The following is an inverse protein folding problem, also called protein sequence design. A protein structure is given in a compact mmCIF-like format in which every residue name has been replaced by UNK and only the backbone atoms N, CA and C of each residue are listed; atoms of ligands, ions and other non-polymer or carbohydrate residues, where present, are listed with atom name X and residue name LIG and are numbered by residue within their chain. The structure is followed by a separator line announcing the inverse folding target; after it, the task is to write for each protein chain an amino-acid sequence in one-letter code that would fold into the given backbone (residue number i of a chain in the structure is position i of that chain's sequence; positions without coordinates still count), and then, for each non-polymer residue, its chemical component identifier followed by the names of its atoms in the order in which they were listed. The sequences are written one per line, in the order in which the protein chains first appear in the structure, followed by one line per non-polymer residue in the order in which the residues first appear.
data_IF_845576774786
#
_entry.id   IF_845576774786
#
_cell.length_a   1.000
_cell.length_b   1.000
_cell.length_c   1.000
_cell.angle_alpha   90.00
_cell.angle_beta   90.00
_cell.angle_gamma   90.00
#
_symmetry.space_group_name_H-M   'P 1'
#
loop_
_entity.id
_entity.type
_entity.pdbx_description
1 polymer ?
#
# COMPACT_ATOMS: atom_id res chain seq x y z
N UNK A 1 -32.90 -33.64 21.70
CA UNK A 1 -31.78 -33.90 20.68
C UNK A 1 -31.15 -32.28 20.32
N UNK A 2 -30.04 -31.98 21.06
CA UNK A 2 -29.12 -31.10 20.29
C UNK A 2 -28.48 -30.99 19.04
N UNK A 3 -28.46 -30.37 18.01
CA UNK A 3 -27.80 -30.04 17.08
C UNK A 3 -26.33 -29.33 17.09
N UNK A 4 -25.11 -29.98 17.07
CA UNK A 4 -24.01 -29.23 16.93
C UNK A 4 -23.22 -28.98 15.52
N UNK A 5 -23.38 -27.84 15.05
CA UNK A 5 -22.11 -28.07 13.37
C UNK A 5 -21.03 -27.49 13.62
N UNK A 6 -20.05 -27.96 13.27
CA UNK A 6 -18.58 -28.08 13.21
C UNK A 6 -18.35 -27.11 11.86
N UNK A 7 -17.96 -26.19 11.70
CA UNK A 7 -17.32 -25.41 10.51
C UNK A 7 -16.99 -26.06 9.10
N UNK A 8 -16.29 -27.77 9.39
CA UNK A 8 -15.87 -28.42 8.09
C UNK A 8 -17.22 -29.06 7.26
N UNK A 9 -18.45 -28.91 7.74
CA UNK A 9 -19.93 -28.92 7.17
C UNK A 9 -19.95 -30.60 7.48
N UNK A 10 -19.64 -30.68 8.86
CA UNK A 10 -20.35 -32.40 9.67
C UNK A 10 -20.91 -31.67 10.66
N UNK A 11 -22.68 -32.26 11.08
CA UNK A 11 -23.49 -32.09 11.91
C UNK A 11 -23.51 -33.10 12.68
N UNK A 12 -22.99 -32.85 14.00
CA UNK A 12 -22.82 -33.45 15.43
C UNK A 12 -23.77 -34.08 16.25
N UNK A 13 -24.72 -34.87 16.25
CA UNK A 13 -26.53 -34.59 17.11
C UNK A 13 -25.52 -35.37 18.50
N UNK A 14 -26.10 -34.77 19.39
CA UNK A 14 -25.94 -35.15 20.99
C UNK A 14 -27.35 -35.19 21.06
N UNK A 15 -27.93 -35.98 21.88
CA UNK A 15 -29.19 -36.11 22.85
C UNK A 15 -28.53 -35.98 24.39
N UNK A 16 -29.09 -34.39 24.57
CA UNK A 16 -29.01 -34.10 25.82
C UNK A 16 -30.07 -33.43 26.03
N UNK A 17 -30.32 -33.29 27.88
CA UNK A 17 -31.68 -32.65 28.00
C UNK A 17 -31.46 -31.34 28.58
N UNK A 18 -31.90 -30.16 27.71
CA UNK A 18 -31.51 -29.08 28.08
C UNK A 18 -31.49 -28.43 29.55
N UNK A 19 -32.50 -29.01 30.46
CA UNK A 19 -33.45 -28.48 31.26
C UNK A 19 -32.26 -28.98 32.57
N UNK A 20 -31.33 -29.72 32.97
CA UNK A 20 -30.71 -30.93 33.52
C UNK A 20 -29.68 -31.01 32.82
N UNK A 21 -28.81 -30.55 31.95
CA UNK A 21 -27.54 -30.66 31.71
C UNK A 21 -26.70 -28.95 31.79
N UNK A 22 -25.93 -28.94 32.73
CA UNK A 22 -25.18 -27.79 33.31
C UNK A 22 -24.38 -27.57 31.81
N UNK A 23 -23.46 -26.47 31.55
CA UNK A 23 -22.55 -25.98 30.26
C UNK A 23 -21.53 -27.12 30.64
N UNK A 24 -20.92 -26.75 31.70
CA UNK A 24 -20.16 -27.64 32.30
C UNK A 24 -19.96 -29.22 31.89
N UNK A 25 -21.22 -30.11 31.97
CA UNK A 25 -21.23 -31.09 31.42
C UNK A 25 -21.59 -31.18 30.21
N UNK A 26 -22.00 -30.74 29.26
CA UNK A 26 -22.19 -30.34 27.99
C UNK A 26 -21.24 -30.16 27.40
N UNK A 27 -19.65 -29.31 27.69
CA UNK A 27 -18.33 -29.40 27.37
C UNK A 27 -17.62 -31.04 27.78
N UNK A 28 -18.13 -31.46 28.39
CA UNK A 28 -17.26 -32.74 28.54
C UNK A 28 -18.17 -33.76 27.07
N UNK A 29 -19.05 -33.58 27.50
CA UNK A 29 -19.79 -34.67 26.15
C UNK A 29 -19.11 -34.51 24.89
N UNK A 30 -19.50 -32.66 24.45
CA UNK A 30 -18.42 -32.40 23.29
C UNK A 30 -17.20 -32.65 23.48
N UNK A 31 -16.19 -33.01 24.16
CA UNK A 31 -15.09 -33.03 24.28
C UNK A 31 -14.86 -34.57 24.62
N UNK A 32 -15.53 -35.68 25.14
CA UNK A 32 -16.00 -36.92 24.35
C UNK A 32 -15.90 -36.94 23.03
N UNK A 33 -16.63 -36.32 22.69
CA UNK A 33 -16.98 -36.69 20.97
C UNK A 33 -16.18 -36.23 19.73
N UNK A 34 -15.97 -35.22 20.40
CA UNK A 34 -14.61 -34.42 19.10
C UNK A 34 -13.23 -34.67 19.84
N UNK A 35 -12.92 -34.97 20.36
CA UNK A 35 -11.54 -35.61 20.77
C UNK A 35 -10.96 -33.72 21.48
N UNK A 36 -11.40 -32.85 21.50
CA UNK A 36 -11.11 -31.53 21.31
C UNK A 36 -10.84 -31.34 23.04
N UNK A 37 -9.99 -30.97 22.96
CA UNK A 37 -9.65 -30.14 24.81
C UNK A 37 -10.51 -28.79 25.11
N UNK A 38 -10.88 -28.69 26.13
CA UNK A 38 -11.75 -27.90 26.68
C UNK A 38 -11.74 -26.15 26.34
N UNK A 39 -9.92 -25.69 26.68
CA UNK A 39 -9.65 -24.58 26.41
C UNK A 39 -9.76 -23.94 25.06
N UNK A 40 -10.01 -24.78 24.15
CA UNK A 40 -9.96 -24.51 22.47
C UNK A 40 -11.44 -24.42 22.00
N UNK A 41 -12.53 -24.97 22.88
CA UNK A 41 -13.46 -24.71 22.46
C UNK A 41 -14.21 -23.17 23.03
N UNK A 42 -14.45 -22.80 21.76
CA UNK A 42 -15.13 -21.58 21.43
C UNK A 42 -16.70 -21.75 21.04
N UNK A 43 -17.84 -21.63 21.85
CA UNK A 43 -19.16 -21.21 21.75
C UNK A 43 -19.89 -19.97 21.10
N UNK A 44 -20.63 -19.60 20.32
CA UNK A 44 -21.52 -18.58 19.50
C UNK A 44 -23.13 -18.96 19.91
N UNK A 45 -23.22 -18.85 21.40
CA UNK A 45 -24.12 -19.00 21.66
C UNK A 45 -25.09 -17.84 21.34
N UNK A 46 -26.47 -17.74 20.50
CA UNK A 46 -26.99 -16.74 19.88
C UNK A 46 -27.79 -15.87 21.82
N UNK A 47 -26.87 -15.50 22.29
CA UNK A 47 -27.93 -14.86 23.54
C UNK A 47 -28.88 -13.25 23.34
N UNK A 48 -29.65 -12.96 23.69
CA UNK A 48 -30.24 -12.23 23.59
C UNK A 48 -29.78 -11.30 24.67
N UNK A 49 -28.35 -11.10 25.98
CA UNK A 49 -27.87 -10.66 26.37
C UNK A 49 -26.47 -10.79 26.40
N UNK A 50 -25.74 -9.85 26.33
CA UNK A 50 -24.25 -10.58 26.15
C UNK A 50 -23.29 -10.17 27.20
N UNK A 51 -24.23 -9.59 28.43
CA UNK A 51 -23.60 -9.02 29.87
C UNK A 51 -23.67 -10.01 30.97
N UNK A 52 -24.60 -11.51 30.57
CA UNK A 52 -24.12 -12.18 31.77
C UNK A 52 -22.73 -12.87 31.94
N UNK A 53 -22.47 -12.68 32.90
CA UNK A 53 -21.42 -13.69 33.60
C UNK A 53 -21.39 -14.73 33.43
N UNK A 54 -20.54 -16.03 32.79
CA UNK A 54 -20.52 -17.63 32.73
C UNK A 54 -20.40 -18.17 34.04
N UNK A 55 -21.23 -18.51 34.58
CA UNK A 55 -20.63 -19.47 35.88
C UNK A 55 -21.10 -20.86 35.02
N UNK A 56 -19.82 -21.80 35.98
CA UNK A 56 -20.37 -23.29 35.76
C UNK A 56 -21.52 -24.04 36.14
N UNK A 57 -22.15 -23.44 36.88
CA UNK A 57 -23.58 -23.62 37.68
C UNK A 57 -24.59 -23.65 36.57
N UNK A 58 -24.70 -22.75 35.16
CA UNK A 58 -25.82 -22.56 34.41
C UNK A 58 -25.84 -23.76 33.61
N UNK A 59 -27.43 -23.74 33.27
CA UNK A 59 -27.84 -24.72 32.39
C UNK A 59 -28.15 -24.62 31.14
N UNK A 60 -28.10 -25.47 29.97
CA UNK A 60 -28.14 -24.82 28.77
C UNK A 60 -29.80 -24.30 28.23
N UNK A 61 -30.67 -24.34 29.29
CA UNK A 61 -32.24 -24.13 29.04
C UNK A 61 -32.06 -22.61 29.46
N UNK A 62 -31.25 -21.74 30.31
CA UNK A 62 -30.86 -20.55 30.64
C UNK A 62 -30.00 -20.24 29.62
N UNK A 63 -29.74 -21.06 28.50
CA UNK A 63 -28.74 -19.94 27.63
C UNK A 63 -30.01 -20.15 26.31
N UNK A 64 -30.93 -20.31 26.30
CA UNK A 64 -32.09 -20.55 25.19
C UNK A 64 -31.95 -21.76 24.14
N UNK A 65 -31.27 -22.84 24.75
CA UNK A 65 -31.21 -24.08 24.27
C UNK A 65 -32.39 -24.71 24.61
N UNK A 66 -33.51 -25.30 23.55
CA UNK A 66 -34.15 -25.76 23.65
C UNK A 66 -34.04 -27.08 22.82
N UNK A 67 -34.84 -28.22 23.21
CA UNK A 67 -34.92 -29.41 22.56
C UNK A 67 -34.69 -29.24 21.16
N UNK A 68 -34.16 -29.89 19.93
CA UNK A 68 -34.17 -29.21 18.73
C UNK A 68 -33.65 -28.00 18.45
N UNK A 69 -32.59 -27.31 19.22
CA UNK A 69 -32.29 -26.37 19.41
C UNK A 69 -30.46 -26.88 18.21
N UNK A 70 -29.87 -26.16 17.45
CA UNK A 70 -28.42 -25.76 16.41
C UNK A 70 -27.60 -25.04 17.48
N UNK A 71 -26.77 -25.61 18.06
CA UNK A 71 -25.68 -24.90 18.55
C UNK A 71 -24.23 -24.95 18.00
N UNK A 72 -23.44 -24.03 17.56
CA UNK A 72 -22.53 -24.04 16.38
C UNK A 72 -21.50 -23.31 17.45
N UNK A 73 -20.71 -24.70 17.12
CA UNK A 73 -19.08 -25.06 18.05
C UNK A 73 -18.25 -24.31 16.58
N UNK A 74 -17.10 -22.94 17.12
CA UNK A 74 -16.07 -22.70 16.40
C UNK A 74 -15.24 -23.44 17.61
N UNK A 75 -14.14 -24.82 16.61
CA UNK A 75 -13.26 -24.92 16.73
C UNK A 75 -12.06 -24.75 16.49
N UNK A 76 -10.89 -23.66 16.69
CA UNK A 76 -9.69 -23.30 16.08
C UNK A 76 -8.81 -24.34 15.87
N UNK A 77 -8.98 -24.90 14.71
CA UNK A 77 -7.89 -26.62 14.46
C UNK A 77 -6.78 -25.83 14.47
N UNK A 78 -6.17 -26.10 15.71
CA UNK A 78 -4.93 -26.04 15.80
C UNK A 78 -3.79 -27.48 15.16
N UNK A 79 -3.51 -27.32 13.82
CA UNK A 79 -3.21 -28.60 13.17
C UNK A 79 -2.71 -28.61 12.12
N UNK A 80 -2.14 -27.73 11.50
CA UNK A 80 -1.38 -27.46 9.80
C UNK A 80 -0.27 -26.42 10.12
N UNK A 81 1.29 -26.76 9.74
CA UNK A 81 2.20 -26.25 10.13
C UNK A 81 2.09 -24.79 8.69
N UNK A 82 1.25 -24.07 9.08
CA UNK A 82 1.36 -22.53 8.62
C UNK A 82 1.89 -21.75 9.88
N UNK A 83 3.58 -22.01 10.18
CA UNK A 83 3.98 -20.82 11.20
C UNK A 83 3.47 -19.50 10.77
N UNK A 84 2.72 -18.61 11.25
CA UNK A 84 2.36 -17.87 11.31
C UNK A 84 2.68 -16.92 9.58
N UNK A 85 2.36 -17.22 9.07
CA UNK A 85 2.38 -16.73 7.32
C UNK A 85 2.01 -15.46 7.67
N UNK A 86 2.63 -14.47 7.30
CA UNK A 86 2.19 -13.17 7.41
C UNK A 86 1.32 -12.75 6.48
N UNK A 87 0.19 -11.86 7.30
CA UNK A 87 -0.96 -11.76 6.72
C UNK A 87 -1.09 -12.35 4.91
N UNK A 88 -1.96 -13.38 4.53
CA UNK A 88 -1.59 -13.37 3.01
C UNK A 88 -2.10 -12.02 2.45
N UNK A 89 -1.11 -11.41 1.78
CA UNK A 89 -1.33 -9.99 0.68
C UNK A 89 -1.31 -10.32 -0.49
N UNK A 90 -2.76 -9.85 -0.83
CA UNK A 90 -3.16 -10.12 -2.17
C UNK A 90 -1.76 -10.20 -3.64
N UNK A 91 -1.85 -11.39 -4.08
CA UNK A 91 -1.05 -11.35 -4.92
C UNK A 91 -1.28 -10.88 -6.27
N UNK A 92 -2.52 -9.85 -6.48
CA UNK A 92 -3.26 -9.52 -7.02
C UNK A 92 -2.25 -7.94 -7.07
N UNK A 93 -1.73 -7.45 -7.95
CA UNK A 93 -0.88 -5.65 -7.89
C UNK A 93 -2.29 -4.64 -8.05
N UNK A 94 -3.43 -5.25 -8.31
CA UNK A 94 -4.75 -4.45 -8.49
C UNK A 94 -5.08 -3.64 -7.11
N UNK A 95 -5.44 -4.54 -5.94
CA UNK A 95 -4.83 -5.01 -4.68
C UNK A 95 -4.65 -3.81 -4.16
N UNK A 96 -3.56 -3.89 -4.00
CA UNK A 96 -2.16 -2.94 -3.70
C UNK A 96 -2.36 -1.49 -4.09
N UNK A 97 -2.83 -1.22 -5.91
CA UNK A 97 -2.68 -0.05 -6.02
C UNK A 97 -4.35 0.62 -5.34
N UNK A 98 -5.38 -0.34 -5.12
CA UNK A 98 -6.46 0.14 -4.12
C UNK A 98 -6.29 0.34 -3.04
N UNK A 99 -5.48 -0.30 -1.73
CA UNK A 99 -5.24 -0.24 -0.44
C UNK A 99 -4.54 1.35 -0.56
N UNK A 100 -3.59 1.26 -1.51
CA UNK A 100 -2.78 2.69 -1.68
C UNK A 100 -3.30 3.69 -1.98
N UNK A 101 -4.38 3.75 -2.56
CA UNK A 101 -5.13 4.89 -3.11
C UNK A 101 -6.08 5.16 -1.76
N UNK A 102 -6.88 3.76 -1.28
CA UNK A 102 -7.50 4.39 0.09
C UNK A 102 -6.82 4.80 1.18
N UNK A 103 -5.48 4.79 1.54
CA UNK A 103 -4.76 5.56 2.36
C UNK A 103 -4.49 6.62 2.06
N UNK A 104 -4.18 7.24 0.87
CA UNK A 104 -3.71 8.41 0.18
C UNK A 104 -5.34 9.44 0.38
N UNK A 105 -6.54 8.69 0.37
CA UNK A 105 -7.40 9.30 0.30
C UNK A 105 -7.92 9.90 2.16
N UNK A 106 -7.58 8.53 3.03
CA UNK A 106 -7.57 9.34 3.94
C UNK A 106 -6.80 10.27 4.78
N UNK A 107 -5.48 10.24 4.33
CA UNK A 107 -4.38 11.56 4.74
C UNK A 107 -3.13 10.30 4.92
N UNK A 108 -3.34 9.44 5.26
CA UNK A 108 -2.36 8.19 5.33
C UNK A 108 -1.30 8.18 4.41
N UNK A 109 -0.55 9.16 4.05
CA UNK A 109 0.21 9.13 3.09
C UNK A 109 1.94 8.48 3.67
N UNK A 110 1.72 7.96 4.73
CA UNK A 110 3.15 7.57 4.68
C UNK A 110 3.28 6.01 4.69
N UNK A 111 1.57 5.69 5.18
CA UNK A 111 1.40 4.22 5.02
C UNK A 111 1.16 3.78 3.23
N UNK A 112 0.88 4.65 2.44
CA UNK A 112 1.43 4.55 1.19
C UNK A 112 2.32 3.85 0.22
N UNK A 113 3.26 4.34 0.87
CA UNK A 113 4.79 4.07 0.46
C UNK A 113 5.04 2.66 1.05
N UNK A 114 5.13 2.67 2.37
CA UNK A 114 5.08 1.19 3.37
C UNK A 114 4.20 0.40 2.42
N UNK A 115 3.16 0.09 2.25
CA UNK A 115 2.05 -0.70 1.07
C UNK A 115 2.76 -0.86 0.18
N UNK A 116 3.18 0.12 -1.09
CA UNK A 116 3.56 -0.13 -2.03
C UNK A 116 5.57 -0.70 -1.89
N UNK A 117 6.04 -0.54 -0.95
CA UNK A 117 7.50 -0.95 -0.91
C UNK A 117 7.16 -2.88 -0.36
N UNK A 118 5.81 -2.94 0.53
CA UNK A 118 5.74 -4.31 0.71
C UNK A 118 5.23 -5.17 -0.51
N UNK A 119 4.47 -4.48 -1.13
CA UNK A 119 3.71 -4.88 -2.32
C UNK A 119 5.16 -5.75 -3.10
N UNK A 120 6.19 -5.03 -3.54
CA UNK A 120 7.16 -4.89 -4.07
C UNK A 120 7.70 -6.50 -3.94
N UNK A 121 7.83 -6.04 -2.46
CA UNK A 121 8.58 -8.20 -1.82
C UNK A 121 7.64 -8.82 -1.47
N UNK A 122 6.68 -8.50 -1.71
CA UNK A 122 5.66 -9.78 -1.62
C UNK A 122 5.56 -10.27 -3.24
N UNK A 123 5.22 -9.38 -3.99
CA UNK A 123 5.04 -10.17 -5.59
C UNK A 123 6.56 -10.63 -6.05
N UNK A 124 7.97 -10.58 -5.57
CA UNK A 124 9.00 -10.70 -5.90
C UNK A 124 9.16 -11.95 -5.14
N UNK A 125 8.51 -12.66 -3.80
CA UNK A 125 8.07 -14.01 -2.90
C UNK A 125 7.49 -14.45 -3.61
N UNK A 126 6.33 -14.36 -4.15
CA UNK A 126 5.35 -14.55 -4.87
C UNK A 126 5.89 -15.33 -6.28
N UNK A 127 6.64 -15.04 -6.85
CA UNK A 127 7.24 -15.38 -8.01
C UNK A 127 6.93 -14.73 -9.22
N UNK A 128 5.66 -13.68 -9.01
CA UNK A 128 5.13 -12.92 -9.95
C UNK A 128 5.91 -12.02 -11.18
N UNK A 129 5.56 -12.46 -12.05
CA UNK A 129 6.41 -11.35 -13.13
C UNK A 129 5.83 -9.77 -13.02
N UNK A 130 6.65 -8.91 -13.10
CA UNK A 130 6.56 -7.68 -12.66
C UNK A 130 6.46 -7.08 -13.92
N UNK A 131 5.42 -6.74 -14.61
CA UNK A 131 5.44 -6.03 -15.63
C UNK A 131 5.70 -4.41 -15.52
N UNK A 132 6.78 -3.93 -15.77
CA UNK A 132 7.03 -2.42 -15.78
C UNK A 132 6.13 -1.34 -16.44
N UNK A 133 5.36 -1.77 -17.90
CA UNK A 133 4.87 -1.04 -18.57
C UNK A 133 3.20 -0.96 -17.74
N UNK A 134 2.72 -2.06 -17.53
CA UNK A 134 1.88 -1.88 -16.25
C UNK A 134 1.49 -1.40 -15.25
N UNK A 135 2.91 -1.31 -14.35
CA UNK A 135 2.77 -0.31 -13.60
C UNK A 135 2.77 1.30 -13.43
N UNK A 136 3.64 1.65 -15.09
CA UNK A 136 3.31 2.71 -15.20
C UNK A 136 2.20 3.43 -15.72
N UNK A 137 1.31 2.25 -16.31
CA UNK A 137 -0.07 2.29 -16.50
C UNK A 137 -0.92 2.73 -15.11
N UNK A 138 -0.53 1.98 -14.30
CA UNK A 138 -1.51 2.23 -13.08
C UNK A 138 -1.23 3.44 -12.47
N UNK A 139 0.42 3.87 -12.30
CA UNK A 139 0.68 5.53 -11.97
C UNK A 139 -0.25 6.47 -12.77
N UNK A 140 -0.42 6.29 -13.81
CA UNK A 140 -1.16 6.99 -14.99
C UNK A 140 -2.55 7.27 -14.33
N UNK A 141 -3.24 5.97 -13.76
CA UNK A 141 -4.61 6.49 -14.04
C UNK A 141 -4.74 6.70 -12.48
N UNK A 142 -3.82 6.22 -11.20
CA UNK A 142 -4.08 6.97 -10.10
C UNK A 142 -3.55 8.20 -10.39
N UNK A 143 -2.70 8.93 -11.17
CA UNK A 143 -2.72 10.34 -11.61
C UNK A 143 -4.05 11.14 -11.85
N UNK A 144 -5.04 10.67 -12.54
CA UNK A 144 -6.04 10.78 -13.45
C UNK A 144 -6.89 10.81 -12.43
N UNK A 145 -7.09 9.81 -11.05
CA UNK A 145 -7.78 10.03 -9.96
C UNK A 145 -7.38 11.08 -8.52
N UNK A 146 -5.98 11.85 -9.23
CA UNK A 146 -5.52 13.14 -7.99
C UNK A 146 -5.20 12.14 -7.15
N UNK A 147 -4.28 10.86 -7.06
CA UNK A 147 -3.72 9.96 -6.05
C UNK A 147 -2.29 10.41 -6.46
N UNK A 148 -1.61 11.34 -6.09
CA UNK A 148 -0.39 11.97 -6.45
C UNK A 148 0.53 11.28 -5.67
N UNK A 149 0.39 11.12 -4.57
CA UNK A 149 1.39 10.36 -3.51
C UNK A 149 1.70 8.76 -3.72
N UNK A 150 0.51 8.02 -4.22
CA UNK A 150 0.23 6.59 -4.89
C UNK A 150 0.75 6.60 -6.36
N UNK A 151 0.96 7.70 -7.03
CA UNK A 151 1.94 7.57 -8.38
C UNK A 151 3.24 7.99 -8.28
N UNK A 152 3.91 8.34 -6.97
CA UNK A 152 4.93 9.05 -7.17
C UNK A 152 5.96 7.25 -5.86
N UNK A 153 5.09 6.83 -5.40
CA UNK A 153 5.03 5.62 -4.58
C UNK A 153 5.47 4.61 -5.40
N UNK A 154 4.66 4.08 -6.79
CA UNK A 154 4.53 3.26 -7.98
C UNK A 154 5.83 3.65 -8.73
N UNK A 155 6.21 4.97 -9.11
CA UNK A 155 6.92 5.14 -10.13
C UNK A 155 8.22 4.88 -9.05
N UNK A 156 8.84 5.41 -8.09
CA UNK A 156 9.60 5.09 -7.32
C UNK A 156 10.04 3.35 -7.25
N UNK A 157 9.41 2.61 -6.86
CA UNK A 157 9.75 1.37 -6.35
C UNK A 157 9.67 0.29 -7.45
N UNK A 158 9.21 1.11 -8.90
CA UNK A 158 8.99 0.08 -10.43
C UNK A 158 9.20 0.27 -11.30
N UNK A 159 10.22 1.53 -11.27
CA UNK A 159 11.02 2.02 -12.52
C UNK A 159 12.36 1.17 -12.58
N UNK A 160 12.65 1.10 -12.06
CA UNK A 160 14.21 0.04 -12.03
C UNK A 160 13.93 -1.36 -11.74
N UNK A 161 12.57 -1.50 -11.66
CA UNK A 161 12.99 -3.21 -11.67
C UNK A 161 13.03 -3.75 -13.28
N UNK A 162 13.38 -4.34 -13.79
CA UNK A 162 13.85 -4.84 -15.03
C UNK A 162 14.73 -4.17 -15.50
N UNK A 163 15.73 -3.17 -15.45
CA UNK A 163 16.37 -2.44 -16.17
C UNK A 163 17.60 -2.38 -15.68
N UNK A 164 18.50 -2.75 -16.64
CA UNK A 164 20.01 -2.52 -16.96
C UNK A 164 20.07 -1.15 -16.06
N UNK A 165 21.63 -1.01 -15.55
CA UNK A 165 22.50 0.27 -15.11
C UNK A 165 22.63 0.93 -15.98
N UNK A 166 23.07 0.80 -17.07
CA UNK A 166 23.57 1.41 -18.44
C UNK A 166 22.66 1.84 -19.12
N UNK A 167 21.52 1.47 -19.03
CA UNK A 167 20.10 1.69 -19.81
C UNK A 167 19.02 2.62 -19.15
N UNK A 168 19.22 2.66 -17.59
CA UNK A 168 18.69 3.35 -16.27
C UNK A 168 17.80 4.68 -17.18
N UNK A 169 19.56 5.53 -17.27
CA UNK A 169 19.18 6.89 -18.34
C UNK A 169 18.20 6.82 -19.10
N UNK A 170 18.76 6.00 -20.52
CA UNK A 170 18.00 6.08 -21.49
C UNK A 170 16.58 5.48 -21.75
N UNK A 171 16.03 5.06 -20.90
CA UNK A 171 14.60 4.23 -20.12
C UNK A 171 14.29 5.22 -19.72
N UNK A 172 14.09 5.75 -18.55
CA UNK A 172 13.68 6.37 -18.15
C UNK A 172 13.31 7.87 -18.69
N UNK A 173 14.34 8.17 -18.87
CA UNK A 173 13.89 9.55 -19.62
C UNK A 173 12.69 9.49 -21.18
N UNK A 174 13.16 8.02 -21.67
CA UNK A 174 11.99 7.97 -22.70
C UNK A 174 10.70 8.02 -22.34
N UNK A 175 10.71 7.14 -20.93
CA UNK A 175 9.24 6.90 -20.13
C UNK A 175 8.73 8.07 -19.56
N UNK A 176 9.37 9.19 -18.98
CA UNK A 176 8.63 10.32 -18.79
C UNK A 176 8.66 11.61 -19.85
N UNK A 177 9.35 11.11 -20.99
CA UNK A 177 9.14 11.83 -22.46
C UNK A 177 7.43 11.34 -22.84
N UNK A 178 7.31 10.09 -22.76
CA UNK A 178 6.02 9.41 -23.36
C UNK A 178 4.89 9.80 -22.63
N UNK A 179 4.99 9.81 -21.07
CA UNK A 179 4.27 10.33 -19.53
C UNK A 179 3.94 11.73 -20.18
N UNK A 180 4.58 12.62 -20.53
CA UNK A 180 4.88 13.94 -20.76
C UNK A 180 3.69 14.34 -22.23
N UNK A 181 4.32 13.24 -23.24
CA UNK A 181 3.36 13.48 -24.64
C UNK A 181 2.07 13.20 -24.19
N UNK A 182 1.77 12.44 -23.11
CA UNK A 182 0.43 11.80 -23.22
C UNK A 182 -0.33 12.46 -22.03
N UNK A 183 0.20 13.63 -21.52
CA UNK A 183 -0.24 14.46 -20.54
C UNK A 183 -0.63 14.52 -19.31
N UNK A 184 0.52 13.25 -18.60
CA UNK A 184 0.43 12.73 -17.20
C UNK A 184 1.65 13.41 -16.91
N UNK A 185 1.40 14.66 -16.58
CA UNK A 185 2.41 15.17 -15.82
C UNK A 185 3.39 15.10 -14.70
N UNK A 186 2.31 14.60 -13.51
CA UNK A 186 2.76 14.33 -11.88
C UNK A 186 3.51 12.86 -12.34
N UNK A 187 3.23 12.11 -13.06
CA UNK A 187 4.29 11.03 -13.56
C UNK A 187 5.29 11.65 -14.07
N UNK A 188 5.64 11.86 -14.56
CA UNK A 188 6.38 12.30 -15.61
C UNK A 188 7.32 13.51 -14.45
N UNK A 189 7.07 13.76 -14.07
CA UNK A 189 7.54 14.59 -12.43
C UNK A 189 8.00 13.46 -11.71
N UNK A 190 7.54 12.37 -11.39
CA UNK A 190 7.49 11.42 -10.41
C UNK A 190 9.16 10.68 -11.16
N UNK A 191 9.16 10.07 -12.06
CA UNK A 191 10.24 9.32 -12.86
C UNK A 191 11.62 10.46 -12.66
N UNK A 192 11.57 12.06 -13.30
CA UNK A 192 12.46 12.42 -13.17
C UNK A 192 13.27 13.05 -11.96
N UNK A 193 11.91 12.94 -10.54
CA UNK A 193 12.93 13.27 -9.18
C UNK A 193 13.63 11.42 -8.97
N UNK A 194 12.70 10.65 -9.09
CA UNK A 194 13.73 9.42 -9.26
C UNK A 194 15.02 9.35 -9.39
N UNK A 195 15.11 9.52 -11.01
CA UNK A 195 15.84 9.48 -11.91
C UNK A 195 17.16 10.75 -11.03
N UNK A 196 16.79 11.87 -10.65
CA UNK A 196 17.82 12.51 -9.94
C UNK A 196 17.95 12.35 -8.59
N UNK A 197 17.23 11.44 -8.02
CA UNK A 197 17.80 10.88 -6.74
C UNK A 197 19.07 9.89 -7.03
N UNK A 198 19.22 9.09 -8.07
CA UNK A 198 20.39 8.17 -8.50
C UNK A 198 21.70 8.94 -9.52
N UNK A 199 21.14 9.86 -10.24
CA UNK A 199 21.99 10.67 -11.34
C UNK A 199 21.69 12.53 -11.33
N UNK A 200 22.54 12.21 -10.06
CA UNK A 200 22.77 13.52 -10.28
C UNK A 200 23.41 14.55 -10.25
N UNK A 201 24.85 14.29 -10.98
CA UNK A 201 25.73 14.89 -11.55
C UNK A 201 25.47 15.12 -13.69
N UNK A 202 24.33 14.40 -13.67
CA UNK A 202 23.82 14.63 -15.28
C UNK A 202 23.29 15.87 -15.73
N UNK A 203 23.52 16.79 -16.09
CA UNK A 203 23.19 18.04 -16.75
C UNK A 203 21.63 17.47 -17.55
N UNK A 204 21.69 16.43 -18.39
CA UNK A 204 20.68 16.04 -19.53
C UNK A 204 19.41 16.27 -18.28
N UNK A 205 19.12 15.23 -17.22
CA UNK A 205 17.94 15.07 -16.35
C UNK A 205 17.97 16.03 -15.63
N UNK A 206 18.49 17.14 -15.67
CA UNK A 206 18.35 18.70 -14.79
C UNK A 206 17.35 19.51 -15.90
N UNK A 207 18.03 19.54 -16.96
CA UNK A 207 17.49 20.64 -17.88
C UNK A 207 15.89 20.00 -18.48
N UNK A 208 15.65 18.86 -18.53
CA UNK A 208 14.57 18.06 -19.26
C UNK A 208 13.53 18.39 -18.17
N UNK A 209 13.95 18.06 -16.51
CA UNK A 209 13.09 18.37 -15.47
C UNK A 209 12.76 19.82 -15.44
N UNK A 210 13.30 21.13 -15.32
CA UNK A 210 13.34 22.24 -15.14
C UNK A 210 12.38 22.51 -16.53
N UNK A 211 12.77 21.97 -17.62
CA UNK A 211 11.71 22.11 -18.91
C UNK A 211 10.28 22.01 -18.74
N UNK A 212 10.06 20.58 -18.02
CA UNK A 212 8.98 20.04 -17.70
C UNK A 212 8.16 21.32 -16.54
N UNK A 213 8.67 21.94 -15.40
CA UNK A 213 8.55 22.56 -14.21
C UNK A 213 8.37 23.64 -14.96
N UNK A 214 8.99 24.46 -15.91
CA UNK A 214 8.71 25.63 -16.96
C UNK A 214 7.29 25.32 -17.78
N UNK A 215 6.84 23.95 -18.50
CA UNK A 215 5.57 24.57 -18.73
C UNK A 215 4.25 23.88 -18.15
N UNK A 216 4.80 23.43 -17.09
CA UNK A 216 3.48 22.72 -16.04
C UNK A 216 3.50 22.78 -14.47
N UNK A 217 4.80 23.43 -14.16
CA UNK A 217 4.85 23.65 -12.49
C UNK A 217 4.43 25.29 -12.40
N UNK A 218 4.39 25.75 -11.40
CA UNK A 218 4.54 26.85 -10.23
C UNK A 218 5.93 27.68 -10.70
N UNK A 219 5.59 29.30 -10.76
CA UNK A 219 7.19 29.97 -10.60
C UNK A 219 7.77 29.83 -9.53
N UNK A 220 7.77 29.55 -8.36
CA UNK A 220 8.16 29.00 -7.32
C UNK A 220 8.46 27.56 -6.62
N UNK A 221 7.97 26.69 -7.50
CA UNK A 221 8.52 25.33 -7.34
C UNK A 221 9.54 25.29 -8.51
N UNK A 222 9.62 25.91 -9.50
CA UNK A 222 10.44 26.28 -10.39
C UNK A 222 11.48 27.06 -10.15
N UNK A 223 11.66 28.09 -9.42
CA UNK A 223 12.70 28.35 -8.77
C UNK A 223 13.70 27.69 -7.16
N UNK A 224 12.46 26.52 -6.45
CA UNK A 224 13.11 26.01 -5.65
C UNK A 224 13.64 24.80 -6.32
N UNK A 225 13.10 24.14 -7.33
CA UNK A 225 14.04 23.27 -8.31
C UNK A 225 15.39 23.60 -8.78
N UNK A 226 14.94 25.07 -9.35
CA UNK A 226 16.69 25.61 -9.94
C UNK A 226 17.74 25.90 -8.95
N UNK A 227 17.45 26.14 -7.72
CA UNK A 227 18.21 25.93 -6.90
C UNK A 227 18.81 25.05 -6.38
N UNK A 228 18.30 23.72 -6.42
CA UNK A 228 18.67 22.72 -5.90
C UNK A 228 19.32 22.23 -7.11
N UNK A 229 19.37 22.34 -8.41
CA UNK A 229 19.80 22.10 -9.53
C UNK A 229 21.32 22.90 -9.19
N UNK A 230 21.21 24.19 -9.65
CA UNK A 230 22.46 24.66 -9.01
C UNK A 230 23.63 24.27 -8.51
N UNK A 231 23.27 23.98 -7.09
CA UNK A 231 23.70 23.22 -5.39
C UNK A 231 24.25 22.31 -6.27
N UNK A 232 23.77 21.11 -6.92
CA UNK A 232 24.26 19.81 -7.45
C UNK A 232 24.91 19.71 -8.80
N UNK A 233 24.44 20.58 -9.51
CA UNK A 233 25.10 21.04 -10.92
C UNK A 233 25.87 22.42 -11.31
N UNK A 234 26.59 22.77 -10.86
CA UNK A 234 26.91 23.97 -10.65
C UNK A 234 27.58 24.31 -12.02
N UNK A 235 28.36 23.26 -13.34
CA UNK A 235 28.77 23.29 -14.58
C UNK A 235 27.96 23.91 -14.98
N UNK A 236 26.47 23.16 -15.11
CA UNK A 236 25.46 23.96 -15.71
C UNK A 236 25.16 25.49 -16.05
N UNK A 237 25.77 26.09 -16.99
CA UNK A 237 25.51 27.59 -17.30
C UNK A 237 23.98 27.83 -18.09
N UNK A 238 23.45 26.80 -18.65
CA UNK A 238 22.02 26.63 -18.90
C UNK A 238 21.21 27.15 -18.16
N UNK A 239 21.35 25.96 -16.87
CA UNK A 239 20.36 25.89 -15.95
C UNK A 239 20.58 27.43 -14.62
N UNK A 240 21.13 28.17 -14.28
CA UNK A 240 21.71 29.56 -14.15
C UNK A 240 21.28 30.66 -14.99
N UNK A 241 21.33 30.23 -16.33
CA UNK A 241 20.53 31.16 -17.22
C UNK A 241 18.87 30.97 -17.71
N UNK A 242 18.38 29.47 -16.96
CA UNK A 242 17.08 29.42 -16.85
C UNK A 242 16.43 30.37 -15.72
N UNK A 243 16.89 30.26 -14.77
CA UNK A 243 16.59 30.61 -13.48
C UNK A 243 16.70 32.22 -13.39
N UNK A 244 18.15 32.64 -14.00
CA UNK A 244 18.22 34.67 -13.85
C UNK A 244 16.69 34.69 -15.22
N UNK A 245 16.44 34.31 -16.27
CA UNK A 245 15.42 34.36 -17.44
C UNK A 245 14.11 34.21 -16.01
N UNK A 246 13.77 33.29 -15.24
CA UNK A 246 12.85 33.33 -14.46
C UNK A 246 12.79 34.67 -13.53
N UNK A 247 13.48 34.41 -12.63
CA UNK A 247 13.36 35.76 -11.68
C UNK A 247 13.38 37.66 -12.61
N UNK A 248 14.02 37.49 -14.25
CA UNK A 248 13.45 38.50 -14.65
C UNK A 248 12.40 38.97 -14.87
N UNK A 249 11.99 37.50 -15.31
CA UNK A 249 10.50 37.66 -15.57
C UNK A 249 9.91 37.98 -14.65
N UNK A 250 9.94 37.46 -13.56
CA UNK A 250 9.33 37.96 -12.23
C UNK A 250 9.21 39.00 -11.77
N UNK A 251 10.05 40.29 -12.52
CA UNK A 251 10.35 41.47 -12.28
C UNK A 251 11.05 41.61 -11.17
N UNK A 252 11.99 40.65 -10.62
CA UNK A 252 13.50 40.58 -9.97
C UNK A 252 14.74 40.82 -10.64
N UNK A 253 14.61 42.12 -11.34
CA UNK A 253 15.66 42.62 -12.49
C UNK A 253 16.77 42.68 -11.36
N UNK A 254 17.48 42.70 -10.02
CA UNK A 254 18.73 42.57 -9.34
C UNK A 254 18.98 41.54 -9.22
N UNK A 255 17.79 40.68 -8.64
CA UNK A 255 18.22 39.18 -8.51
C UNK A 255 18.74 38.09 -9.89
N UNK A 256 17.89 39.04 -10.75
CA UNK A 256 18.30 37.78 -11.97
C UNK A 256 19.48 38.37 -12.76
N UNK A 257 20.58 39.39 -12.51
CA UNK A 257 21.57 40.04 -12.55
C UNK A 257 22.45 39.65 -11.64
N UNK A 258 22.53 39.37 -10.77
CA UNK A 258 23.29 38.64 -9.29
C UNK A 258 22.98 37.60 -9.75
N UNK A 259 22.45 36.47 -10.04
CA UNK A 259 22.70 34.93 -10.48
C UNK A 259 23.08 34.89 -11.84
N UNK A 260 22.89 35.76 -12.66
CA UNK A 260 24.05 36.05 -13.65
C UNK A 260 25.58 36.05 -13.64
N UNK A 261 25.65 36.97 -12.83
CA UNK A 261 27.12 37.17 -12.27
C UNK A 261 27.82 35.99 -11.56
N UNK A 262 26.69 35.52 -10.85
CA UNK A 262 27.63 33.63 -10.20
C UNK A 262 28.30 32.79 -10.82
N UNK A 263 27.37 32.79 -12.57
CA UNK A 263 27.54 32.06 -12.72
C UNK A 263 29.07 32.34 -14.04
N UNK A 264 29.19 33.45 -13.88
CA UNK A 264 30.68 34.37 -14.62
C UNK A 264 31.87 33.76 -14.01
N UNK A 265 31.67 33.80 -12.14
CA UNK A 265 32.55 33.74 -11.55
C UNK A 265 32.84 32.10 -11.06
N UNK A 266 31.87 30.96 -11.29
CA UNK A 266 32.32 29.78 -11.20
C UNK A 266 32.45 28.89 -12.40
#
# INVERSE_FOLDING_TARGET
MVFISIPNATTLSIDVNPNTTTISAFEQIVQQRTNVPQPLLRYSLRAQNPSRVFHDSLLLSDLSVCRFSTVIIHVPLLGGDEGALPPRFPEEPVIWITVARLEEADGHTAMVWNTIEMCVETLQRGGVVIDREYWINAARVCERGRYVVTCKAIIKNFIGIGVDEEDRKRTWLADAEMSKKRGFIETARAIYEHSLTVFLNKKSIWLKAALLEKSHGSRASLDAFLRKAVTNVPQAEILWLMGAKEKLLAGEVTAGRATRGLCCDS
#
